data_IF_287500354298
#
_entry.id   IF_287500354298
#
_cell.length_a   1.000
_cell.length_b   1.000
_cell.length_c   1.000
_cell.angle_alpha   90.00
_cell.angle_beta   90.00
_cell.angle_gamma   90.00
#
_symmetry.space_group_name_H-M   'P 1'
#
loop_
_entity.id
_entity.type
_entity.pdbx_description
1 polymer ?
#
# COMPACT_ATOMS: atom_id res chain seq x y z
N UNK A 1 -32.68 1.36 -37.59
CA UNK A 1 -31.68 2.26 -37.39
C UNK A 1 -32.08 2.47 -35.46
N UNK A 2 -30.99 2.74 -35.22
CA UNK A 2 -30.71 3.09 -33.95
C UNK A 2 -31.21 4.63 -33.86
N UNK A 3 -32.11 4.53 -32.72
CA UNK A 3 -32.49 5.79 -32.48
C UNK A 3 -31.60 6.84 -31.05
N UNK A 4 -32.21 7.62 -30.92
CA UNK A 4 -31.03 8.96 -29.82
C UNK A 4 -31.72 7.30 -28.32
N UNK A 5 -32.78 6.93 -28.47
CA UNK A 5 -32.68 6.43 -26.64
C UNK A 5 -31.99 5.13 -26.99
N UNK A 6 -32.11 4.43 -27.89
CA UNK A 6 -30.68 3.28 -28.24
C UNK A 6 -29.50 3.52 -27.54
N UNK A 7 -28.96 4.58 -27.98
CA UNK A 7 -27.67 4.70 -28.35
C UNK A 7 -27.35 5.46 -26.82
N UNK A 8 -28.50 6.39 -26.04
CA UNK A 8 -28.12 6.97 -25.19
C UNK A 8 -28.02 5.71 -23.86
N UNK A 9 -29.48 4.30 -24.08
CA UNK A 9 -29.44 3.27 -23.13
C UNK A 9 -27.93 2.48 -23.67
N UNK A 10 -27.00 2.30 -24.32
CA UNK A 10 -25.89 1.81 -24.51
C UNK A 10 -25.07 3.05 -23.72
N UNK A 11 -24.55 4.19 -23.70
CA UNK A 11 -23.84 4.76 -22.59
C UNK A 11 -24.05 4.38 -21.69
N UNK A 12 -25.10 4.46 -20.80
CA UNK A 12 -25.38 4.51 -19.47
C UNK A 12 -24.64 2.57 -18.95
N UNK A 13 -25.10 2.19 -19.74
CA UNK A 13 -24.84 0.47 -19.68
C UNK A 13 -23.18 0.51 -19.83
N UNK A 14 -22.56 1.40 -20.42
CA UNK A 14 -21.08 1.23 -20.78
C UNK A 14 -20.77 1.75 -19.27
N UNK A 15 -21.41 3.05 -19.33
CA UNK A 15 -21.33 4.11 -17.35
C UNK A 15 -20.97 3.14 -16.66
N UNK A 16 -22.12 2.26 -16.72
CA UNK A 16 -22.18 1.34 -15.60
C UNK A 16 -21.62 0.14 -15.20
N UNK A 17 -20.74 -0.25 -16.66
CA UNK A 17 -19.95 -1.19 -16.66
C UNK A 17 -18.18 -0.82 -16.09
N UNK A 18 -18.06 0.80 -16.67
CA UNK A 18 -16.84 1.08 -16.16
C UNK A 18 -16.92 1.75 -14.97
N UNK A 19 -18.20 2.01 -14.05
CA UNK A 19 -18.52 2.54 -12.40
C UNK A 19 -18.01 0.43 -11.84
N UNK A 20 -18.47 -0.50 -11.92
CA UNK A 20 -18.58 -1.48 -11.69
C UNK A 20 -16.98 -1.82 -11.62
N UNK A 21 -16.13 -1.49 -13.12
CA UNK A 21 -14.50 -2.04 -13.05
C UNK A 21 -13.94 -0.76 -12.18
N UNK A 22 -13.97 0.09 -11.94
CA UNK A 22 -13.37 0.95 -11.32
C UNK A 22 -13.45 0.59 -9.96
N UNK A 23 -14.75 0.34 -9.31
CA UNK A 23 -15.02 -0.37 -7.94
C UNK A 23 -14.16 -1.15 -7.54
N UNK A 24 -14.06 -2.59 -8.58
CA UNK A 24 -13.34 -3.35 -7.99
C UNK A 24 -11.76 -3.27 -8.32
N UNK A 25 -11.44 -2.24 -8.73
CA UNK A 25 -10.34 -1.34 -8.94
C UNK A 25 -9.99 -0.90 -7.51
N UNK A 26 -10.89 0.13 -7.46
CA UNK A 26 -10.42 0.93 -6.31
C UNK A 26 -10.05 -0.37 -4.78
N UNK A 27 -11.37 -1.48 -4.64
CA UNK A 27 -11.17 -2.25 -3.74
C UNK A 27 -9.69 -2.80 -3.55
N UNK A 28 -9.24 -3.41 -4.46
CA UNK A 28 -8.12 -3.91 -4.88
C UNK A 28 -7.01 -2.94 -4.54
N UNK A 29 -6.93 -1.86 -4.52
CA UNK A 29 -5.87 -0.95 -4.47
C UNK A 29 -5.55 -0.62 -2.98
N UNK A 30 -6.99 -0.45 -1.93
CA UNK A 30 -7.23 -0.18 -0.82
C UNK A 30 -6.90 -1.53 -0.41
N UNK A 31 -6.98 -2.90 -0.67
CA UNK A 31 -6.38 -3.95 0.20
C UNK A 31 -4.98 -4.11 0.00
N UNK A 32 -4.14 -3.58 -1.43
CA UNK A 32 -2.68 -3.54 -1.73
C UNK A 32 -1.86 -2.27 -0.24
N UNK A 33 -3.10 -1.32 -0.47
CA UNK A 33 -2.26 -0.34 0.25
C UNK A 33 -2.50 -0.45 1.80
N UNK A 34 -3.94 -1.37 1.98
CA UNK A 34 -3.50 -1.82 3.63
C UNK A 34 -2.61 -2.55 3.83
N UNK A 35 -2.01 -3.62 2.64
CA UNK A 35 -0.92 -4.77 3.23
C UNK A 35 0.29 -4.29 3.07
N UNK A 36 0.21 -3.47 2.54
CA UNK A 36 1.63 -2.70 2.18
C UNK A 36 2.14 -1.76 3.86
N UNK A 37 1.30 -0.86 4.42
CA UNK A 37 1.00 -0.33 5.29
C UNK A 37 1.31 -1.11 6.56
N UNK A 38 0.98 -2.21 6.59
CA UNK A 38 1.49 -3.23 7.39
C UNK A 38 2.79 -3.64 7.34
N UNK A 39 2.79 -3.78 5.87
CA UNK A 39 4.40 -4.54 5.88
C UNK A 39 5.18 -3.35 6.39
N UNK A 40 4.93 -2.33 5.66
CA UNK A 40 6.09 -0.70 6.12
C UNK A 40 6.41 -0.56 7.62
N UNK A 41 5.43 -1.40 8.32
CA UNK A 41 5.06 -0.86 9.92
C UNK A 41 6.34 -2.07 10.24
N UNK A 42 5.92 -3.06 9.52
CA UNK A 42 7.09 -4.32 10.55
C UNK A 42 8.29 -3.89 9.87
N UNK A 43 8.59 -3.44 8.64
CA UNK A 43 10.31 -3.23 8.39
C UNK A 43 10.79 -2.45 9.10
N UNK A 44 9.47 -1.05 9.63
CA UNK A 44 10.07 -0.07 10.35
C UNK A 44 10.60 -0.21 11.79
N UNK A 45 9.86 -1.47 12.17
CA UNK A 45 9.99 -1.86 13.64
C UNK A 45 10.98 -2.58 13.48
N UNK A 46 11.39 -3.42 12.47
CA UNK A 46 12.90 -3.89 12.63
C UNK A 46 14.12 -3.40 12.07
N UNK A 47 13.69 -2.02 11.13
CA UNK A 47 15.15 -1.29 11.45
C UNK A 47 15.64 -0.44 12.69
N UNK A 48 14.26 -0.30 13.47
CA UNK A 48 14.40 0.30 14.71
C UNK A 48 15.49 -0.79 15.49
N UNK A 49 15.06 -1.96 15.97
CA UNK A 49 15.57 -2.89 16.21
C UNK A 49 16.71 -2.92 16.34
N UNK A 50 17.30 -3.57 15.34
CA UNK A 50 18.39 -3.52 14.46
C UNK A 50 19.61 -2.62 14.72
N UNK A 51 18.85 -1.30 14.46
CA UNK A 51 19.26 0.23 14.72
C UNK A 51 19.69 0.42 16.27
N UNK A 52 19.42 0.05 16.84
CA UNK A 52 19.06 -0.50 18.12
C UNK A 52 20.30 -1.39 19.03
N UNK A 53 20.73 -2.35 18.20
CA UNK A 53 21.55 -3.44 18.53
C UNK A 53 23.05 -2.87 18.39
N UNK A 54 22.85 -2.56 17.25
CA UNK A 54 23.97 -1.81 16.35
C UNK A 54 24.92 -0.69 17.78
N UNK A 55 23.70 0.15 17.93
CA UNK A 55 24.44 1.39 18.91
C UNK A 55 24.88 0.94 20.29
N UNK A 56 24.11 -0.32 20.21
CA UNK A 56 24.62 -1.35 21.88
C UNK A 56 25.69 -1.81 22.02
N UNK A 57 26.05 -2.71 20.67
CA UNK A 57 27.09 -2.80 20.38
C UNK A 57 28.44 -1.77 20.02
N UNK A 58 28.55 -0.88 19.48
CA UNK A 58 29.05 0.03 19.68
C UNK A 58 29.28 0.84 20.85
N UNK A 59 28.52 1.08 21.35
CA UNK A 59 28.65 1.46 23.10
C UNK A 59 29.69 0.39 23.94
N UNK A 60 29.97 -0.77 24.08
CA UNK A 60 30.22 -1.76 24.37
C UNK A 60 31.90 -1.85 23.71
N UNK A 61 31.87 -1.60 22.62
CA UNK A 61 33.18 -1.18 21.56
C UNK A 61 33.92 -0.01 22.71
N UNK A 62 32.98 1.14 22.75
CA UNK A 62 33.49 1.95 23.21
C UNK A 62 34.21 1.52 25.25
N UNK A 63 33.38 1.38 25.40
CA UNK A 63 33.60 0.74 26.97
C UNK A 63 34.88 -0.34 27.09
N UNK A 64 35.40 -0.99 26.24
CA UNK A 64 36.59 -2.08 25.75
C UNK A 64 37.52 -0.86 25.54
N UNK A 65 37.57 0.05 24.79
CA UNK A 65 39.04 1.14 24.59
C UNK A 65 39.27 1.63 26.02
N UNK A 66 38.20 2.16 26.85
CA UNK A 66 38.41 2.90 27.95
C UNK A 66 38.87 2.28 28.96
N UNK A 67 39.77 1.47 28.93
CA UNK A 67 40.69 0.63 30.08
C UNK A 67 42.28 1.33 29.72
#
# INVERSE_FOLDING_TARGET
MMNELDTLERKVNELIELCEVLSRENRALRSRQNTWSTERAKLIEKNELAKSKVESMISRLKALEQD
#
